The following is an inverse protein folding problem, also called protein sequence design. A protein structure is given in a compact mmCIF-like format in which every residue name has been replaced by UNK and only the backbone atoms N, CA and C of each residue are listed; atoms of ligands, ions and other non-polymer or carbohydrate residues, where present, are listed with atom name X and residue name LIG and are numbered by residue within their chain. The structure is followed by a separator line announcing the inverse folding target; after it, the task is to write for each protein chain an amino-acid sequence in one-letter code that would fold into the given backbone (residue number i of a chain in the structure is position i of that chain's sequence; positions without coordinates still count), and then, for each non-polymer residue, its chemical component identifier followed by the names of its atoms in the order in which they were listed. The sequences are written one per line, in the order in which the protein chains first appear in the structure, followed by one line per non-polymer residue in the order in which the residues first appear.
data_IF_571856416387
#
_entry.id   IF_571856416387
#
_cell.length_a   1.000
_cell.length_b   1.000
_cell.length_c   1.000
_cell.angle_alpha   90.00
_cell.angle_beta   90.00
_cell.angle_gamma   90.00
#
_symmetry.space_group_name_H-M   'P 1'
#
loop_
_entity.id
_entity.type
_entity.pdbx_description
1 polymer ?
#
# COMPACT_ATOMS: atom_id res chain seq x y z
N UNK A 1 11.16 -14.67 2.01
CA UNK A 1 9.91 -13.70 1.74
C UNK A 1 9.19 -12.92 2.66
N UNK A 2 8.64 -13.24 3.76
CA UNK A 2 8.17 -12.07 4.41
C UNK A 2 8.97 -10.34 4.34
N UNK A 3 10.62 -10.58 3.80
CA UNK A 3 11.37 -9.83 4.46
C UNK A 3 11.12 -8.42 3.15
N UNK A 4 10.43 -9.18 2.13
CA UNK A 4 10.31 -8.32 0.50
C UNK A 4 8.93 -7.53 1.02
N UNK A 5 7.90 -8.10 1.37
CA UNK A 5 6.71 -7.89 1.70
C UNK A 5 6.92 -6.16 2.68
N UNK A 6 7.69 -6.58 3.56
CA UNK A 6 7.43 -5.49 4.78
C UNK A 6 8.31 -4.59 3.98
N UNK A 7 9.49 -4.84 3.17
CA UNK A 7 10.64 -3.80 2.95
C UNK A 7 9.23 -2.64 1.95
N UNK A 8 8.96 -3.60 1.16
CA UNK A 8 7.87 -2.79 0.23
C UNK A 8 6.53 -1.67 0.89
N UNK A 9 6.46 -2.17 1.83
CA UNK A 9 5.13 -1.43 2.59
C UNK A 9 5.90 -0.30 3.44
N UNK A 10 6.84 -0.61 4.12
CA UNK A 10 7.69 0.35 4.74
C UNK A 10 8.01 1.50 3.73
N UNK A 11 8.80 1.32 2.50
CA UNK A 11 9.19 1.92 1.33
C UNK A 11 7.81 2.94 0.92
N UNK A 12 6.92 2.04 0.53
CA UNK A 12 5.50 3.14 0.21
C UNK A 12 5.22 4.22 1.33
N UNK A 13 5.16 3.68 2.51
CA UNK A 13 4.94 4.48 3.12
C UNK A 13 5.40 5.42 3.86
N UNK A 14 6.66 5.61 3.72
CA UNK A 14 7.53 6.62 3.90
C UNK A 14 7.30 7.40 2.82
N UNK A 15 7.34 6.65 1.24
CA UNK A 15 7.01 7.54 0.40
C UNK A 15 5.77 8.32 0.14
N UNK A 16 4.66 7.97 1.05
CA UNK A 16 3.15 8.81 0.86
C UNK A 16 3.59 9.89 2.32
N UNK A 17 3.97 9.48 3.32
CA UNK A 17 4.38 10.70 4.42
C UNK A 17 5.11 11.69 4.07
N UNK A 18 5.78 11.25 2.98
CA UNK A 18 6.86 12.45 2.10
C UNK A 18 6.21 13.44 1.55
N UNK A 19 5.50 12.83 0.64
CA UNK A 19 4.57 13.83 -0.22
C UNK A 19 3.79 14.57 0.66
N UNK A 20 3.13 14.27 1.72
CA UNK A 20 2.36 15.15 2.84
C UNK A 20 3.07 15.82 3.64
N UNK A 21 4.71 16.20 3.89
CA UNK A 21 5.51 16.58 4.49
C UNK A 21 5.55 16.24 5.94
N UNK A 22 5.22 14.99 6.03
CA UNK A 22 5.02 14.01 7.41
C UNK A 22 6.15 13.39 8.02
N UNK A 23 6.63 13.25 9.05
CA UNK A 23 7.95 12.68 9.37
C UNK A 23 8.22 10.86 9.12
N UNK A 24 8.88 10.57 8.26
CA UNK A 24 8.65 9.39 8.30
C UNK A 24 9.58 8.22 8.91
N UNK A 25 10.23 8.79 10.10
CA UNK A 25 10.84 8.20 11.34
C UNK A 25 9.54 7.70 11.85
N UNK A 26 8.52 7.79 11.94
CA UNK A 26 7.21 6.68 12.89
C UNK A 26 7.12 5.53 12.10
N UNK A 27 7.89 5.36 10.95
CA UNK A 27 7.82 3.62 10.53
C UNK A 27 9.32 3.10 11.30
N UNK A 28 9.78 3.65 12.07
CA UNK A 28 11.11 3.07 12.90
C UNK A 28 10.21 2.46 14.54
N UNK A 29 10.77 1.25 14.33
CA UNK A 29 10.49 1.11 15.63
C UNK A 29 11.05 1.94 17.11
N UNK A 30 10.42 1.96 17.77
CA UNK A 30 11.25 2.55 18.96
C UNK A 30 11.91 2.39 20.22
N UNK A 31 12.59 0.83 19.35
CA UNK A 31 13.52 0.15 20.39
C UNK A 31 15.05 0.38 20.17
N UNK A 32 15.03 1.29 19.39
CA UNK A 32 16.63 1.85 19.22
C UNK A 32 17.25 2.74 20.00
N UNK A 33 16.86 2.65 21.45
CA UNK A 33 17.05 3.53 22.35
C UNK A 33 19.11 2.60 22.51
N UNK A 34 19.86 3.42 22.19
CA UNK A 34 21.36 3.96 22.40
C UNK A 34 22.09 3.11 21.72
N UNK A 35 22.72 3.75 20.78
CA UNK A 35 24.15 3.71 20.53
C UNK A 35 24.41 5.23 19.66
N UNK A 36 25.69 5.47 20.50
CA UNK A 36 26.38 6.77 20.12
C UNK A 36 27.21 6.68 18.99
N UNK A 37 27.33 8.07 18.24
CA UNK A 37 28.34 8.22 16.93
C UNK A 37 29.51 6.98 16.90
N UNK A 38 29.41 6.44 15.61
CA UNK A 38 30.85 5.99 15.78
C UNK A 38 31.20 4.24 15.44
N UNK A 39 30.63 4.29 13.78
CA UNK A 39 31.58 3.46 12.80
C UNK A 39 31.27 4.09 11.64
N UNK A 40 31.83 4.48 10.37
CA UNK A 40 31.50 3.98 9.08
C UNK A 40 32.00 2.86 8.94
N UNK A 41 31.37 2.10 8.29
CA UNK A 41 31.53 0.33 7.68
C UNK A 41 30.43 0.19 6.66
N UNK A 42 30.49 0.19 5.68
CA UNK A 42 29.84 -0.31 4.67
C UNK A 42 29.38 -1.50 4.47
N UNK A 43 28.28 -1.66 4.69
CA UNK A 43 27.43 -2.85 4.29
C UNK A 43 26.14 -1.87 3.03
N UNK A 44 26.39 -1.17 2.09
CA UNK A 44 25.42 -1.03 0.92
C UNK A 44 25.51 -2.34 0.04
N UNK A 45 24.52 -3.19 1.02
CA UNK A 45 23.97 -3.98 0.19
C UNK A 45 23.30 -3.22 -1.09
N UNK A 46 23.97 -3.44 -2.24
CA UNK A 46 23.53 -3.18 -3.46
C UNK A 46 21.92 -3.68 -3.93
N UNK A 47 20.71 -2.58 -3.73
CA UNK A 47 19.57 -3.00 -3.81
C UNK A 47 19.18 -3.83 -5.51
N UNK A 48 19.26 -5.04 -5.09
CA UNK A 48 18.87 -5.48 -6.62
C UNK A 48 18.23 -4.98 -7.53
N UNK A 49 18.84 -4.84 -8.63
CA UNK A 49 17.78 -4.21 -9.92
C UNK A 49 16.60 -4.15 -9.88
N UNK A 50 16.39 -5.67 -9.79
CA UNK A 50 14.51 -6.15 -8.95
C UNK A 50 14.05 -5.40 -8.18
N UNK A 51 14.50 -4.86 -6.96
CA UNK A 51 13.77 -4.24 -5.71
C UNK A 51 13.53 -2.97 -5.89
N UNK A 52 14.52 -1.85 -6.81
CA UNK A 52 14.33 -0.49 -7.42
C UNK A 52 13.17 -0.70 -8.44
N UNK A 53 12.75 -1.71 -9.49
CA UNK A 53 12.32 -1.64 -10.55
C UNK A 53 10.76 -1.96 -9.87
N UNK A 54 10.34 -2.76 -8.84
CA UNK A 54 9.31 -3.33 -8.01
C UNK A 54 8.96 -1.66 -7.24
N UNK A 55 9.23 -1.28 -7.44
CA UNK A 55 9.38 0.37 -6.15
C UNK A 55 8.82 1.21 -6.42
N UNK A 56 9.44 1.71 -7.76
CA UNK A 56 8.89 2.60 -9.04
C UNK A 56 7.91 2.18 -9.67
N UNK A 57 7.67 1.05 -9.78
CA UNK A 57 6.37 0.61 -10.41
C UNK A 57 5.28 0.24 -9.58
N UNK A 58 5.28 0.20 -8.03
CA UNK A 58 4.73 0.29 -7.50
C UNK A 58 3.93 1.86 -6.67
N UNK A 59 5.01 2.62 -6.79
CA UNK A 59 4.72 4.14 -7.22
C UNK A 59 4.02 4.54 -8.15
N UNK A 60 4.63 4.45 -9.09
CA UNK A 60 3.81 5.15 -10.11
C UNK A 60 1.93 4.24 -10.30
N UNK A 61 1.97 3.37 -10.28
CA UNK A 61 0.30 2.29 -10.13
C UNK A 61 -0.72 3.02 -9.05
N UNK A 62 0.16 3.03 -7.93
CA UNK A 62 -0.37 3.67 -6.92
C UNK A 62 -1.28 5.41 -6.74
N UNK A 63 -0.05 5.67 -7.68
CA UNK A 63 -0.19 7.36 -8.12
C UNK A 63 -1.42 7.55 -8.66
N UNK A 64 -1.66 6.35 -9.96
CA UNK A 64 -2.33 6.37 -11.19
C UNK A 64 -3.70 5.87 -10.36
N UNK A 65 -3.71 4.98 -9.62
CA UNK A 65 -4.68 5.01 -8.68
C UNK A 65 -5.38 5.48 -8.07
N UNK A 66 -4.14 6.53 -6.74
CA UNK A 66 -5.22 7.56 -6.64
C UNK A 66 -5.70 8.91 -7.32
N UNK A 67 -4.84 9.05 -8.39
CA UNK A 67 -5.25 9.76 -9.01
C UNK A 67 -6.73 10.04 -10.09
N UNK A 68 -7.22 8.16 -10.49
CA UNK A 68 -8.36 7.90 -10.99
C UNK A 68 -9.99 7.88 -9.98
N UNK A 69 -9.47 7.88 -8.41
CA UNK A 69 -9.79 7.63 -7.19
C UNK A 69 -10.06 8.88 -6.40
N UNK A 70 -9.31 9.78 -6.28
CA UNK A 70 -8.94 11.19 -5.64
C UNK A 70 -10.41 11.18 -4.88
N UNK A 71 -11.89 11.34 -5.45
CA UNK A 71 -13.36 11.54 -5.29
C UNK A 71 -13.36 10.90 -3.93
N UNK A 72 -13.22 9.36 -4.43
CA UNK A 72 -13.61 8.42 -3.53
C UNK A 72 -12.62 8.28 -2.20
N UNK A 73 -11.14 8.48 -2.47
CA UNK A 73 -10.04 8.58 -1.43
C UNK A 73 -10.38 10.12 -0.57
N UNK A 74 -11.27 10.91 -0.86
CA UNK A 74 -11.71 12.48 -0.28
C UNK A 74 -12.85 11.86 0.50
N UNK A 75 -13.77 10.94 0.02
CA UNK A 75 -15.01 10.51 0.45
C UNK A 75 -14.54 9.58 1.57
N UNK A 76 -13.70 8.58 1.38
CA UNK A 76 -13.41 7.59 2.46
C UNK A 76 -12.41 8.76 3.66
N UNK A 77 -11.95 9.50 3.45
CA UNK A 77 -11.08 10.32 4.21
C UNK A 77 -12.08 10.95 5.46
N UNK A 78 -13.57 11.41 5.39
CA UNK A 78 -14.84 11.99 5.63
C UNK A 78 -15.42 10.67 6.52
N UNK A 79 -15.47 9.75 5.92
CA UNK A 79 -16.49 8.34 6.17
C UNK A 79 -15.40 7.99 6.95
N UNK A 80 -14.36 7.46 7.27
CA UNK A 80 -13.61 6.86 8.19
C UNK A 80 -13.16 7.63 9.38
N UNK A 81 -14.49 7.59 10.14
CA UNK A 81 -14.37 7.63 11.72
C UNK A 81 -13.27 7.10 12.36
N UNK A 82 -11.96 7.07 11.90
CA UNK A 82 -10.66 6.05 12.26
C UNK A 82 -10.36 7.08 13.66
N UNK A 83 -10.37 5.52 14.86
CA UNK A 83 -9.78 6.22 16.13
C UNK A 83 -9.16 4.78 16.10
N UNK A 84 -8.11 5.23 17.31
CA UNK A 84 -7.47 3.29 17.63
C UNK A 84 -8.15 2.13 17.91
N UNK A 85 -8.74 2.37 18.54
CA UNK A 85 -9.80 1.21 18.60
C UNK A 85 -10.52 0.46 17.09
N UNK A 86 -10.71 1.75 16.64
CA UNK A 86 -11.78 1.30 15.32
C UNK A 86 -10.38 1.04 14.29
N UNK A 87 -9.41 1.27 13.77
CA UNK A 87 -8.67 2.09 12.91
C UNK A 87 -7.83 0.29 11.89
N UNK A 88 -7.82 -0.96 13.16
CA UNK A 88 -7.53 -2.34 12.74
C UNK A 88 -8.68 -3.13 12.25
N UNK A 89 -9.90 -3.30 12.54
CA UNK A 89 -11.01 -3.16 12.74
C UNK A 89 -11.73 -2.77 10.90
N UNK A 90 -11.61 -1.86 10.56
CA UNK A 90 -11.88 -0.43 9.56
C UNK A 90 -11.07 -1.28 8.40
N UNK A 91 -9.83 -1.54 8.43
CA UNK A 91 -8.59 -1.90 7.71
C UNK A 91 -9.06 -3.07 6.97
N UNK A 92 -9.18 -4.45 8.51
CA UNK A 92 -9.28 -5.61 7.78
C UNK A 92 -11.14 -5.68 7.15
N UNK A 93 -11.76 -4.82 7.46
CA UNK A 93 -13.09 -5.38 6.87
C UNK A 93 -13.17 -5.03 5.24
N UNK A 94 -12.18 -3.65 4.74
CA UNK A 94 -11.97 -3.20 3.91
C UNK A 94 -11.14 -3.89 2.88
N UNK A 95 -10.15 -4.42 3.50
CA UNK A 95 -9.43 -5.67 2.85
C UNK A 95 -10.31 -7.29 2.38
N UNK A 96 -10.80 -7.90 3.82
CA UNK A 96 -11.55 -8.82 3.44
C UNK A 96 -12.57 -8.57 1.93
N UNK A 97 -13.24 -7.61 2.24
CA UNK A 97 -14.08 -7.11 0.95
C UNK A 97 -13.42 -6.86 -0.03
N UNK A 98 -12.33 -6.44 -0.32
CA UNK A 98 -11.75 -6.20 -1.63
C UNK A 98 -11.08 -7.41 -2.48
N UNK A 99 -10.82 -8.22 -1.32
CA UNK A 99 -10.12 -9.46 -1.57
C UNK A 99 -10.97 -10.62 -1.72
N UNK A 100 -12.51 -10.19 -1.50
CA UNK A 100 -13.68 -11.77 -1.55
C UNK A 100 -13.57 -12.46 -2.58
N UNK A 101 -13.31 -11.68 -3.74
CA UNK A 101 -13.38 -12.51 -5.24
C UNK A 101 -12.25 -12.74 -5.87
N UNK A 102 -11.50 -13.25 -4.75
CA UNK A 102 -10.01 -13.75 -5.24
C UNK A 102 -8.67 -12.27 -5.47
N UNK A 103 -7.89 -12.52 -6.11
CA UNK A 103 -6.73 -11.60 -5.66
C UNK A 103 -6.02 -11.37 -7.22
N UNK A 104 -6.01 -10.09 -7.37
CA UNK A 104 -5.05 -9.63 -8.64
C UNK A 104 -4.26 -8.27 -8.27
N UNK A 105 -3.54 -8.09 -9.85
CA UNK A 105 -2.70 -7.30 -9.22
C UNK A 105 -3.23 -5.28 -9.12
N UNK A 106 -4.51 -5.23 -9.39
CA UNK A 106 -5.17 -4.00 -9.18
C UNK A 106 -5.61 -3.51 -7.29
N UNK A 107 -6.16 -4.93 -7.11
CA UNK A 107 -6.39 -5.09 -5.83
C UNK A 107 -5.52 -5.03 -5.13
N UNK A 108 -4.19 -5.41 -5.44
CA UNK A 108 -2.72 -4.92 -4.17
C UNK A 108 -2.67 -3.96 -4.58
N UNK A 109 -2.11 -3.18 -5.47
CA UNK A 109 -1.99 -1.90 -5.46
C UNK A 109 -2.98 -1.04 -4.62
N UNK A 110 -4.54 -1.24 -4.91
CA UNK A 110 -5.26 -1.11 -3.91
C UNK A 110 -5.33 -1.09 -2.58
N UNK A 111 -4.50 -2.01 -1.73
CA UNK A 111 -4.14 -2.61 -1.00
C UNK A 111 -3.42 -1.58 -0.30
N UNK A 112 -2.24 -1.32 -1.23
CA UNK A 112 -1.18 0.04 -0.70
C UNK A 112 -1.65 1.50 -0.88
N UNK A 113 -2.19 1.60 -1.74
CA UNK A 113 -3.22 2.92 -1.89
C UNK A 113 -4.28 3.28 -0.24
N UNK A 114 -4.68 2.54 -0.36
CA UNK A 114 -5.40 2.23 1.25
C UNK A 114 -5.06 2.54 2.32
N UNK A 115 -4.07 1.68 2.50
CA UNK A 115 -2.58 1.75 3.38
C UNK A 115 -2.31 2.83 3.80
N UNK A 116 -1.86 3.80 2.70
CA UNK A 116 -1.31 4.98 2.33
C UNK A 116 -1.85 6.16 3.04
N UNK A 117 -3.19 5.75 2.51
CA UNK A 117 -4.13 7.23 3.02
C UNK A 117 -4.54 6.82 4.34
N UNK A 118 -4.91 5.76 4.63
CA UNK A 118 -4.85 5.58 6.04
C UNK A 118 -3.95 5.92 7.01
N UNK A 119 -2.82 5.58 6.73
CA UNK A 119 -1.38 6.55 7.26
C UNK A 119 -1.27 8.11 7.51
N UNK A 120 -1.43 8.32 6.22
CA UNK A 120 -1.36 9.76 6.56
C UNK A 120 -2.19 10.40 6.81
N UNK A 121 -3.67 9.68 7.09
CA UNK A 121 -5.02 10.07 7.82
C UNK A 121 -4.63 10.29 9.57
N UNK A 122 -4.32 8.94 9.61
CA UNK A 122 -3.75 9.01 11.40
C UNK A 122 -2.74 9.80 11.33
N UNK A 123 -2.03 10.58 10.99
CA UNK A 123 -1.13 11.25 11.31
C UNK A 123 -1.44 12.81 11.30
N UNK A 124 -2.39 12.95 10.43
CA UNK A 124 -3.66 14.47 10.65
C UNK A 124 -4.25 14.70 11.23
N UNK A 125 -4.39 13.09 12.09
CA UNK A 125 -5.72 13.53 12.83
C UNK A 125 -4.95 12.91 14.48
N UNK A 126 -3.68 13.28 14.76
CA UNK A 126 -2.84 12.75 15.93
C UNK A 126 -2.38 11.43 16.37
N UNK A 127 -2.81 10.71 15.47
CA UNK A 127 -2.56 9.41 15.97
C UNK A 127 -1.56 8.48 15.34
N UNK A 128 -0.31 9.10 15.88
CA UNK A 128 1.33 8.83 14.89
C UNK A 128 1.40 7.12 14.98
N UNK A 129 0.91 6.87 16.50
CA UNK A 129 1.36 5.38 16.92
C UNK A 129 0.67 4.23 15.71
N UNK A 130 -0.36 4.53 15.48
CA UNK A 130 -0.67 3.36 14.51
C UNK A 130 -0.39 3.89 13.05
N UNK A 131 0.94 4.28 12.65
CA UNK A 131 1.80 4.21 11.52
C UNK A 131 2.59 2.88 11.37
N UNK A 132 3.51 2.50 12.57
CA UNK A 132 3.53 1.65 12.76
C UNK A 132 3.07 -0.11 12.83
N UNK A 133 1.90 0.34 13.17
CA UNK A 133 0.66 -0.75 13.07
C UNK A 133 -0.09 -1.35 12.23
N UNK A 134 -0.04 0.10 11.01
CA UNK A 134 -0.77 -0.01 9.68
C UNK A 134 0.59 -0.66 9.04
N UNK A 135 1.32 -0.71 9.22
CA UNK A 135 2.49 -1.27 8.48
C UNK A 135 2.57 -2.67 8.30
N UNK A 136 2.33 -3.11 9.91
CA UNK A 136 1.98 -4.70 10.10
C UNK A 136 1.27 -4.99 9.76
N UNK A 137 -0.22 -4.50 9.79
CA UNK A 137 -1.35 -5.44 9.52
C UNK A 137 -0.96 -5.55 7.78
N UNK A 138 -0.39 -4.16 7.02
CA UNK A 138 -0.34 -4.55 5.53
C UNK A 138 0.78 -5.64 5.05
N UNK A 139 1.48 -5.59 6.21
CA UNK A 139 2.57 -6.69 5.85
C UNK A 139 1.88 -8.04 6.48
N UNK A 140 1.51 -8.08 7.16
CA UNK A 140 0.58 -9.78 7.80
C UNK A 140 -0.47 -10.08 6.54
N UNK A 141 -1.35 -9.04 5.91
CA UNK A 141 -2.25 -9.36 5.31
C UNK A 141 -1.38 -10.21 4.22
N UNK A 142 -0.13 -9.13 3.77
CA UNK A 142 -0.20 -9.77 2.17
C UNK A 142 0.98 -11.11 2.49
N UNK A 143 1.32 -11.56 3.66
CA UNK A 143 1.79 -12.34 4.15
C UNK A 143 1.23 -13.62 3.72
N UNK A 144 -0.06 -13.48 4.52
CA UNK A 144 -0.89 -14.41 4.89
C UNK A 144 -2.03 -14.81 4.13
N UNK A 145 -2.13 -13.99 3.03
CA UNK A 145 -3.73 -14.21 2.28
C UNK A 145 -3.05 -13.42 1.03
N UNK A 146 -2.38 -12.95 0.57
CA UNK A 146 -1.85 -12.59 -0.60
C UNK A 146 -0.26 -13.48 -0.81
N UNK A 147 0.60 -13.56 -1.03
CA UNK A 147 1.97 -13.75 -0.78
C UNK A 147 1.62 -15.29 -1.81
N UNK A 148 0.76 -15.95 -1.70
CA UNK A 148 0.86 -17.88 -2.33
C UNK A 148 0.54 -17.38 -3.91
N UNK A 149 -0.50 -16.34 -3.78
CA UNK A 149 -1.11 -15.73 -5.54
C UNK A 149 0.33 -14.82 -5.94
N UNK A 150 0.76 -14.11 -5.18
CA UNK A 150 1.98 -13.45 -5.94
C UNK A 150 3.14 -14.51 -6.47
N UNK A 151 3.52 -15.28 -5.62
CA UNK A 151 4.31 -16.14 -6.14
C UNK A 151 3.68 -17.21 -7.24
N UNK A 152 2.92 -17.31 -7.48
CA UNK A 152 2.20 -18.38 -8.22
C UNK A 152 2.23 -17.19 -9.70
N UNK A 153 2.41 -16.05 -9.70
CA UNK A 153 2.06 -14.93 -10.90
C UNK A 153 4.08 -14.99 -11.01
N UNK A 154 4.94 -15.67 -10.64
CA UNK A 154 6.07 -14.53 -10.85
C UNK A 154 6.93 -14.13 -10.12
N UNK A 155 5.98 -13.61 -8.96
CA UNK A 155 6.63 -13.03 -7.60
C UNK A 155 6.17 -11.21 -8.11
N UNK A 156 6.93 -10.19 -7.14
CA UNK A 156 6.80 -9.27 -7.71
C UNK A 156 7.89 -8.58 -8.83
N UNK A 157 9.17 -9.45 -9.27
CA UNK A 157 9.47 -9.28 -10.56
C UNK A 157 8.65 -9.06 -11.55
N UNK A 158 7.39 -9.92 -11.61
CA UNK A 158 6.22 -10.54 -12.97
C UNK A 158 5.76 -8.41 -12.70
N UNK A 159 5.21 -8.00 -11.38
CA UNK A 159 4.61 -7.20 -11.11
C UNK A 159 5.71 -5.82 -11.74
N UNK A 160 6.72 -5.95 -12.06
CA UNK A 160 7.42 -5.12 -12.53
C UNK A 160 7.29 -5.00 -14.09
N UNK A 161 7.83 -5.92 -14.18
CA UNK A 161 7.37 -6.56 -15.52
C UNK A 161 6.24 -5.98 -16.28
N UNK A 162 5.10 -6.25 -16.00
CA UNK A 162 4.11 -5.86 -16.03
C UNK A 162 3.60 -3.98 -16.01
N UNK A 163 3.75 -3.35 -14.71
CA UNK A 163 3.68 -2.32 -14.58
C UNK A 163 5.06 -1.20 -14.67
N UNK A 164 6.37 -1.79 -14.67
CA UNK A 164 7.17 -1.17 -15.05
C UNK A 164 7.64 -0.19 -16.42
N UNK A 165 8.48 1.06 -16.14
CA UNK A 165 8.31 1.80 -17.17
C UNK A 165 9.41 1.45 -18.02
N UNK A 166 10.08 0.06 -17.89
CA UNK A 166 11.33 -0.10 -19.38
C UNK A 166 10.97 -0.60 -20.22
N UNK A 167 9.53 -1.08 -20.53
CA UNK A 167 8.80 -2.12 -21.56
C UNK A 167 8.22 -0.61 -22.08
N UNK A 168 8.85 -0.16 -23.14
CA UNK A 168 8.53 1.01 -24.24
C UNK A 168 7.39 0.45 -25.49
N UNK A 169 7.69 -0.95 -25.55
CA UNK A 169 6.66 -1.15 -26.11
C UNK A 169 5.67 -2.14 -25.72
N UNK A 170 5.78 -2.44 -24.47
CA UNK A 170 5.19 -2.83 -23.64
C UNK A 170 3.84 -2.02 -23.11
N UNK A 171 4.95 -0.96 -22.59
CA UNK A 171 3.84 0.26 -22.38
C UNK A 171 2.87 0.70 -23.07
N UNK A 172 2.56 0.80 -24.06
CA UNK A 172 0.57 0.93 -24.75
C UNK A 172 -0.21 -0.17 -24.40
N UNK A 173 0.08 -1.90 -24.24
CA UNK A 173 -0.54 -2.68 -23.81
C UNK A 173 -0.78 -2.80 -22.23
N UNK A 174 -0.15 -2.59 -21.50
CA UNK A 174 0.49 -2.78 -20.18
C UNK A 174 -0.60 -1.12 -19.80
N UNK A 175 -1.13 0.08 -20.35
CA UNK A 175 -2.03 0.90 -19.62
C UNK A 175 -3.02 0.52 -20.30
N UNK A 176 -3.70 0.05 -21.02
CA UNK A 176 -5.08 -0.20 -21.59
C UNK A 176 -5.39 -1.81 -20.47
N UNK A 177 -4.40 -2.28 -19.61
CA UNK A 177 -4.65 -3.95 -18.98
C UNK A 177 -4.94 -3.28 -17.39
N UNK A 178 -3.18 -2.25 -17.00
CA UNK A 178 -3.45 -1.53 -15.68
C UNK A 178 -4.72 -0.68 -15.78
N UNK A 179 -5.12 -0.24 -17.06
CA UNK A 179 -6.45 0.59 -16.62
C UNK A 179 -7.83 -0.04 -16.05
N UNK A 180 -7.56 -1.69 -17.33
CA UNK A 180 -9.17 -2.19 -16.82
C UNK A 180 -8.57 -2.80 -15.60
N UNK A 181 -7.46 -3.43 -15.14
CA UNK A 181 -7.70 -4.01 -13.79
C UNK A 181 -7.51 -2.82 -12.78
N UNK A 182 -7.14 -1.52 -12.99
CA UNK A 182 -7.26 -0.65 -11.70
C UNK A 182 -8.68 -0.06 -11.78
N UNK A 183 -9.72 -0.24 -13.18
CA UNK A 183 -11.15 -0.12 -12.91
C UNK A 183 -12.02 -1.55 -12.44
N UNK A 184 -11.52 -2.26 -12.38
CA UNK A 184 -11.75 -3.46 -11.72
C UNK A 184 -11.91 -3.23 -10.15
N UNK A 185 -10.71 -3.19 -9.68
CA UNK A 185 -10.39 -3.05 -8.04
C UNK A 185 -10.81 -1.59 -7.51
N UNK A 186 -11.54 -0.62 -8.07
CA UNK A 186 -12.51 0.38 -7.72
C UNK A 186 -13.19 0.14 -7.63
N UNK A 187 -14.13 -0.43 -8.80
CA UNK A 187 -15.90 -0.32 -8.71
C UNK A 187 -15.74 -1.56 -7.37
N UNK A 188 -15.09 -2.13 -7.69
CA UNK A 188 -15.33 -3.04 -5.66
C UNK A 188 -14.94 -2.04 -4.49
N UNK A 189 -13.86 -1.03 -4.63
CA UNK A 189 -13.53 -0.51 -3.18
C UNK A 189 -14.99 0.53 -3.61
N UNK A 190 -15.27 0.97 -4.40
CA UNK A 190 -16.47 1.92 -4.05
C UNK A 190 -18.16 1.45 -3.96
N UNK A 191 -18.24 -0.01 -4.23
CA UNK A 191 -19.08 -0.68 -3.73
C UNK A 191 -18.94 -0.91 -2.13
N UNK A 192 -17.63 -1.09 -1.66
CA UNK A 192 -17.50 -1.74 -0.34
C UNK A 192 -17.98 -0.19 0.77
N UNK A 193 -17.23 0.78 0.09
CA UNK A 193 -17.26 2.41 1.00
C UNK A 193 -19.00 2.17 0.79
N UNK A 194 -19.59 2.49 -0.12
CA UNK A 194 -21.42 2.78 -0.74
C UNK A 194 -21.66 1.72 0.72
N UNK A 195 -21.54 0.63 0.27
CA UNK A 195 -21.98 -0.48 1.08
C UNK A 195 -21.82 -0.17 2.92
N UNK A 196 -20.53 0.27 3.25
CA UNK A 196 -20.05 0.51 4.73
C UNK A 196 -20.99 1.39 5.20
N UNK A 197 -21.35 2.54 4.11
CA UNK A 197 -21.99 3.80 4.38
C UNK A 197 -23.67 3.68 4.75
N UNK A 198 -24.07 3.10 3.98
CA UNK A 198 -25.42 2.47 3.92
C UNK A 198 -26.09 1.91 4.94
N UNK A 199 -25.07 0.81 5.33
CA UNK A 199 -25.04 -0.14 6.91
C UNK A 199 -24.88 1.11 7.90
N UNK A 200 -24.46 1.71 8.07
CA UNK A 200 -24.31 2.33 9.20
C UNK A 200 -25.28 3.95 9.48
N UNK A 201 -25.97 3.88 8.48
CA UNK A 201 -27.07 4.85 8.02
C UNK A 201 -28.36 4.05 9.12
N UNK A 202 -28.39 2.79 9.22
CA UNK A 202 -30.06 2.17 9.69
C UNK A 202 -29.47 1.31 10.81
#
# INVERSE_FOLDING_TARGET
MANINRELVEFFLSYKLSQKNHPTSLLRPEDAGGRTEGDKANSASVPGRGSSAVKAALQDSANEFELLFTQAFSDLSLQLDVTPDTAYHSFKSVMDEVFKDGVNWGRVVGLFAFGGVLCVECVEKDMTELVSRIADWMTTYLDEHISAWIQSQGGWDCFADIFGRDGAAAARRSQETMRRWLLVGVALLMGVLVGMVMVKKR
#
